data_IF_803582497767
#
_entry.id   IF_803582497767
#
_cell.length_a   1.000
_cell.length_b   1.000
_cell.length_c   1.000
_cell.angle_alpha   90.00
_cell.angle_beta   90.00
_cell.angle_gamma   90.00
#
_symmetry.space_group_name_H-M   'P 1'
#
loop_
_entity.id
_entity.type
_entity.pdbx_description
1 polymer ?
#
# COMPACT_ATOMS: atom_id res chain seq x y z
N UNK A 1 -11.27 -11.03 12.56
CA UNK A 1 -11.69 -9.95 12.57
C UNK A 1 -11.44 -8.93 10.80
N UNK A 2 -11.60 -9.72 9.83
CA UNK A 2 -9.92 -8.85 9.24
C UNK A 2 -10.76 -9.05 7.32
N UNK A 3 -12.09 -9.28 7.12
CA UNK A 3 -12.64 -9.50 6.01
C UNK A 3 -13.67 -8.60 5.25
N UNK A 4 -13.44 -7.64 6.13
CA UNK A 4 -14.90 -6.77 5.78
C UNK A 4 -14.49 -5.65 4.68
N UNK A 5 -13.54 -5.23 4.57
CA UNK A 5 -12.31 -4.27 3.95
C UNK A 5 -13.06 -4.85 2.39
N UNK A 6 -12.01 -5.80 2.38
CA UNK A 6 -12.29 -6.32 1.05
C UNK A 6 -13.45 -6.84 0.26
N UNK A 7 -14.34 -7.17 1.18
CA UNK A 7 -15.86 -7.36 0.65
C UNK A 7 -16.60 -5.90 0.22
N UNK A 8 -16.07 -5.03 0.74
CA UNK A 8 -16.81 -3.61 0.89
C UNK A 8 -16.46 -3.29 -0.66
N UNK A 9 -15.02 -3.23 -1.29
CA UNK A 9 -15.03 -2.98 -2.58
C UNK A 9 -15.07 -3.72 -3.42
N UNK A 10 -15.31 -4.89 -3.34
CA UNK A 10 -16.22 -6.17 -4.66
C UNK A 10 -17.73 -5.57 -4.57
N UNK A 11 -18.62 -5.17 -3.66
CA UNK A 11 -19.56 -5.00 -4.30
C UNK A 11 -19.63 -3.47 -5.18
N UNK A 12 -19.13 -2.94 -4.93
CA UNK A 12 -18.99 -2.05 -6.09
C UNK A 12 -19.28 -2.03 -7.54
N UNK A 13 -19.33 -3.40 -7.89
CA UNK A 13 -19.73 -3.78 -9.29
C UNK A 13 -21.18 -4.46 -9.98
N UNK A 14 -22.33 -3.72 -9.14
CA UNK A 14 -23.67 -4.20 -9.70
C UNK A 14 -24.34 -3.24 -9.34
N UNK A 15 -25.13 -3.15 -10.59
CA UNK A 15 -25.96 -1.37 -10.60
C UNK A 15 -27.53 -2.26 -10.76
N UNK A 16 -28.59 -1.30 -10.10
CA UNK A 16 -29.36 -1.22 -9.86
C UNK A 16 -30.23 0.10 -9.34
N UNK A 17 -30.85 1.34 -9.35
CA UNK A 17 -31.04 2.60 -9.13
C UNK A 17 -30.86 2.82 -6.89
N UNK A 18 -29.64 2.23 -6.30
CA UNK A 18 -29.55 2.07 -5.18
C UNK A 18 -27.80 2.69 -5.24
N UNK A 19 -27.39 3.31 -6.62
CA UNK A 19 -25.93 3.77 -6.46
C UNK A 19 -26.18 5.04 -6.34
N UNK A 20 -25.02 5.49 -5.54
CA UNK A 20 -24.93 7.12 -5.72
C UNK A 20 -24.61 7.20 -7.20
N UNK A 21 -24.86 9.00 -7.44
CA UNK A 21 -24.22 9.63 -9.02
C UNK A 21 -22.89 8.95 -9.31
N UNK A 22 -23.01 9.36 -10.81
CA UNK A 22 -20.99 9.11 -11.20
C UNK A 22 -20.86 9.81 -10.45
N UNK A 23 -20.70 11.19 -10.59
CA UNK A 23 -20.06 12.64 -9.84
C UNK A 23 -19.96 12.34 -8.85
N UNK A 24 -20.27 11.54 -7.76
CA UNK A 24 -20.91 11.66 -6.39
C UNK A 24 -20.51 10.07 -5.74
N UNK A 25 -19.59 9.33 -6.28
CA UNK A 25 -19.77 7.81 -6.51
C UNK A 25 -19.30 7.16 -5.10
N UNK A 26 -18.71 7.93 -3.62
CA UNK A 26 -18.66 7.36 -3.08
C UNK A 26 -20.00 7.82 -1.84
N UNK A 27 -20.03 6.55 -1.15
CA UNK A 27 -21.41 6.53 0.04
C UNK A 27 -20.61 6.81 1.76
N UNK A 28 -21.11 7.92 2.28
CA UNK A 28 -21.16 7.78 3.75
C UNK A 28 -21.30 6.51 4.15
N UNK A 29 -21.00 6.05 5.10
CA UNK A 29 -21.61 4.90 6.24
C UNK A 29 -22.55 5.43 7.13
N UNK A 30 -23.52 4.79 7.57
CA UNK A 30 -24.55 4.88 8.40
C UNK A 30 -25.96 5.58 7.79
N UNK A 31 -25.62 6.57 6.42
CA UNK A 31 -26.59 7.00 5.93
C UNK A 31 -26.44 6.22 4.38
N UNK A 32 -27.78 6.13 3.95
CA UNK A 32 -28.20 4.92 2.17
C UNK A 32 -28.22 5.82 1.71
N UNK A 33 -28.28 7.41 1.96
CA UNK A 33 -28.75 8.81 1.02
C UNK A 33 -27.53 9.61 0.58
N UNK A 34 -26.47 9.95 1.49
CA UNK A 34 -25.68 10.65 1.03
C UNK A 34 -24.30 10.14 0.57
N UNK A 35 -23.93 10.96 -0.73
CA UNK A 35 -22.99 10.41 -1.56
C UNK A 35 -22.26 11.39 -1.83
N UNK A 36 -20.84 11.40 -1.67
CA UNK A 36 -19.61 12.56 -2.46
C UNK A 36 -18.74 12.15 -3.49
N UNK A 37 -18.31 13.33 -4.03
CA UNK A 37 -17.39 13.17 -4.83
C UNK A 37 -16.20 12.84 -4.11
N UNK A 38 -15.38 11.82 -4.89
CA UNK A 38 -13.69 11.52 -4.64
C UNK A 38 -13.14 12.63 -4.21
N UNK A 39 -13.29 13.85 -4.90
CA UNK A 39 -12.51 14.96 -4.40
C UNK A 39 -13.01 15.76 -2.64
N UNK A 40 -13.59 15.18 -1.99
CA UNK A 40 -13.93 15.41 -0.78
C UNK A 40 -13.44 14.35 0.20
N UNK A 41 -12.73 13.05 -0.14
CA UNK A 41 -12.09 12.36 0.54
C UNK A 41 -10.79 12.91 0.99
N UNK A 42 -10.47 12.84 1.73
CA UNK A 42 -9.62 13.50 3.00
C UNK A 42 -8.70 14.82 2.47
N UNK A 43 -10.32 15.99 1.90
CA UNK A 43 -9.82 17.14 1.73
C UNK A 43 -9.43 18.58 2.93
N UNK A 44 -10.01 17.26 4.20
CA UNK A 44 -9.92 18.27 5.56
C UNK A 44 -10.89 18.96 5.84
N UNK A 45 -12.10 18.65 5.46
CA UNK A 45 -13.44 18.97 5.79
C UNK A 45 -14.40 17.43 6.02
N UNK A 46 -15.27 17.57 7.31
CA UNK A 46 -16.49 16.69 7.07
C UNK A 46 -17.40 17.06 6.51
N UNK A 47 -17.56 16.17 5.18
CA UNK A 47 -18.74 15.78 4.27
C UNK A 47 -19.48 14.68 4.88
N UNK A 48 -19.19 13.65 5.35
CA UNK A 48 -19.78 12.70 6.13
C UNK A 48 -20.51 13.41 6.97
N UNK A 49 -21.61 12.79 7.79
CA UNK A 49 -22.38 13.07 8.89
C UNK A 49 -21.36 12.73 10.24
N UNK A 50 -20.61 11.77 10.20
CA UNK A 50 -19.52 11.03 11.42
C UNK A 50 -18.32 11.44 10.79
N UNK A 51 -17.87 12.15 9.80
CA UNK A 51 -17.00 12.66 9.34
C UNK A 51 -15.49 11.47 8.80
N UNK A 52 -16.67 10.57 8.48
CA UNK A 52 -15.73 9.22 7.63
C UNK A 52 -14.88 9.19 6.58
N UNK A 53 -15.47 10.45 5.83
CA UNK A 53 -14.87 10.95 4.57
C UNK A 53 -13.50 11.36 4.85
N UNK A 54 -13.09 11.50 6.24
CA UNK A 54 -11.50 12.22 6.95
C UNK A 54 -11.24 11.24 8.12
N UNK A 55 -11.36 9.82 8.03
CA UNK A 55 -10.87 8.61 8.81
C UNK A 55 -9.78 7.98 7.90
N UNK A 56 -8.52 8.23 9.03
CA UNK A 56 -7.19 7.95 8.31
C UNK A 56 -7.12 7.00 7.78
N UNK A 57 -7.96 5.71 8.14
CA UNK A 57 -7.59 4.70 7.56
C UNK A 57 -7.90 4.22 6.03
N UNK A 58 -9.51 5.35 6.09
CA UNK A 58 -10.10 5.75 4.75
C UNK A 58 -9.27 6.40 4.00
N UNK A 59 -8.19 7.24 3.99
CA UNK A 59 -7.32 8.08 3.86
C UNK A 59 -5.87 7.49 3.45
N UNK A 60 -5.70 6.61 4.43
CA UNK A 60 -4.59 5.72 3.64
C UNK A 60 -5.00 4.82 2.58
N UNK A 61 -5.96 4.04 2.41
CA UNK A 61 -6.66 3.42 1.67
C UNK A 61 -6.82 3.85 0.05
N UNK A 62 -7.11 5.02 0.54
CA UNK A 62 -7.69 6.26 -1.22
C UNK A 62 -6.64 6.61 -1.61
N UNK A 63 -5.12 6.83 -0.85
CA UNK A 63 -3.62 6.70 -1.33
C UNK A 63 -2.98 6.25 -1.54
N UNK A 64 -3.27 5.24 -0.72
CA UNK A 64 -2.32 3.45 -1.28
C UNK A 64 -2.60 2.87 -2.41
N UNK A 65 -1.86 2.17 -3.19
CA UNK A 65 -1.85 1.67 -4.32
C UNK A 65 -2.28 0.36 -3.68
N UNK A 66 -3.65 -0.32 -4.90
CA UNK A 66 -4.82 -1.57 -4.07
C UNK A 66 -3.41 -2.32 -4.00
N UNK A 67 -3.97 -3.30 -3.25
CA UNK A 67 -3.86 -4.83 -2.57
C UNK A 67 -2.94 -5.59 -3.85
N UNK A 68 -4.20 -5.72 -4.63
CA UNK A 68 -4.15 -6.56 -5.83
C UNK A 68 -2.96 -5.98 -6.92
N UNK A 69 -2.89 -4.80 -7.11
CA UNK A 69 -1.78 -3.98 -7.83
C UNK A 69 -0.63 -4.79 -7.43
N UNK A 70 -0.10 -4.20 -5.80
CA UNK A 70 0.55 -4.34 -5.19
C UNK A 70 1.24 -6.01 -5.05
N UNK A 71 0.03 -6.62 -4.73
CA UNK A 71 0.56 -8.18 -5.03
C UNK A 71 0.95 -8.47 -6.35
N UNK A 72 0.35 -8.11 -7.20
CA UNK A 72 1.33 -8.25 -8.70
C UNK A 72 2.29 -7.94 -8.64
N UNK A 73 2.56 -6.69 -8.52
CA UNK A 73 3.98 -6.08 -8.55
C UNK A 73 5.05 -6.93 -7.75
N UNK A 74 4.37 -7.77 -6.75
CA UNK A 74 5.76 -8.40 -5.83
C UNK A 74 5.78 -9.71 -6.59
N UNK A 75 4.40 -9.99 -7.50
CA UNK A 75 4.59 -11.42 -7.89
C UNK A 75 5.75 -11.04 -9.00
N UNK A 76 5.63 -10.13 -10.09
CA UNK A 76 6.46 -10.08 -10.73
C UNK A 76 7.63 -10.08 -10.89
N UNK A 77 8.29 -9.22 -9.74
CA UNK A 77 9.26 -9.04 -8.91
C UNK A 77 10.20 -10.63 -8.74
N UNK A 78 9.52 -11.25 -8.19
CA UNK A 78 9.79 -12.28 -8.08
C UNK A 78 9.73 -13.08 -8.84
N UNK A 79 8.91 -13.57 -9.91
CA UNK A 79 8.97 -14.05 -11.03
C UNK A 79 9.91 -14.07 -11.68
N UNK A 80 10.33 -13.36 -12.09
CA UNK A 80 11.29 -12.65 -12.86
C UNK A 80 13.22 -12.17 -12.43
N UNK A 81 12.94 -12.39 -10.95
CA UNK A 81 14.46 -12.41 -10.29
C UNK A 81 14.83 -13.78 -9.86
N UNK A 82 13.69 -14.37 -8.94
CA UNK A 82 14.05 -15.85 -8.11
C UNK A 82 13.55 -15.12 -6.94
N UNK A 83 12.96 -16.73 -6.05
CA UNK A 83 12.32 -16.32 -5.11
C UNK A 83 13.13 -15.62 -3.49
N UNK A 84 14.10 -15.33 -3.92
CA UNK A 84 15.24 -14.61 -2.73
C UNK A 84 15.26 -13.03 -3.27
N UNK A 85 14.47 -12.66 -4.70
CA UNK A 85 15.14 -11.29 -4.72
C UNK A 85 14.39 -10.07 -3.47
N UNK A 86 13.71 -10.63 -3.15
CA UNK A 86 12.67 -8.88 -2.01
C UNK A 86 13.67 -9.13 -1.17
N UNK A 87 14.55 -10.03 -0.44
CA UNK A 87 15.61 -9.85 0.49
C UNK A 87 16.50 -8.89 0.86
N UNK A 88 16.86 -8.22 -0.40
CA UNK A 88 17.24 -7.26 -1.31
C UNK A 88 16.86 -5.88 -0.09
N UNK A 89 15.39 -5.99 -0.38
CA UNK A 89 14.62 -4.80 0.23
C UNK A 89 14.19 -4.98 1.38
N UNK A 90 13.14 -6.06 1.46
CA UNK A 90 12.72 -6.25 2.86
C UNK A 90 13.60 -6.29 4.07
N UNK A 91 15.22 -7.67 3.72
CA UNK A 91 16.12 -7.82 4.60
C UNK A 91 15.72 -9.52 4.50
N UNK A 92 16.45 -10.54 5.45
CA UNK A 92 16.36 -11.97 5.03
C UNK A 92 15.11 -12.70 5.45
N UNK A 93 14.41 -11.94 6.33
CA UNK A 93 12.99 -12.48 6.58
C UNK A 93 11.75 -12.36 4.86
N UNK A 94 12.48 -11.59 3.70
CA UNK A 94 11.80 -11.96 3.02
C UNK A 94 12.09 -12.71 1.68
N UNK A 95 13.04 -13.64 2.09
CA UNK A 95 13.41 -14.97 1.34
C UNK A 95 12.15 -15.71 1.24
N UNK A 96 12.48 -16.85 0.61
CA UNK A 96 11.31 -17.68 -0.11
C UNK A 96 9.85 -16.98 -0.70
N UNK A 97 10.04 -16.08 -1.37
CA UNK A 97 9.27 -15.27 -1.81
C UNK A 97 7.95 -15.10 -0.74
N UNK A 98 8.78 -14.30 0.81
CA UNK A 98 8.11 -13.73 1.36
C UNK A 98 7.59 -14.69 2.63
N UNK A 99 7.95 -16.05 1.99
CA UNK A 99 7.28 -17.07 2.90
C UNK A 99 7.28 -16.73 4.95
N UNK A 100 8.50 -16.65 5.63
CA UNK A 100 8.39 -16.02 6.59
C UNK A 100 7.65 -14.88 7.29
N UNK A 101 7.31 -13.75 6.43
CA UNK A 101 6.32 -12.44 6.58
C UNK A 101 5.00 -13.55 6.46
N UNK A 102 4.66 -14.31 5.56
CA UNK A 102 3.33 -14.80 5.47
C UNK A 102 2.61 -14.53 3.69
N UNK A 103 3.57 -14.67 3.38
CA UNK A 103 3.82 -14.49 1.97
C UNK A 103 3.15 -13.21 1.07
N UNK A 104 3.03 -13.10 0.06
CA UNK A 104 3.29 -11.93 -1.18
C UNK A 104 1.88 -11.39 -0.59
N UNK A 105 0.02 -12.04 -0.91
CA UNK A 105 -0.38 -11.23 -0.40
C UNK A 105 -0.63 -10.48 1.00
N UNK A 106 -0.08 -11.23 2.22
CA UNK A 106 -0.06 -10.55 3.58
C UNK A 106 1.27 -9.62 3.20
N UNK A 107 2.17 -9.08 3.07
CA UNK A 107 2.70 -8.41 2.73
C UNK A 107 2.45 -7.44 1.89
N UNK A 108 1.84 -7.55 0.85
CA UNK A 108 0.92 -6.63 -0.20
C UNK A 108 -0.46 -6.01 0.88
N UNK A 109 -0.94 -6.54 1.33
CA UNK A 109 -2.30 -6.25 2.23
C UNK A 109 -1.63 -5.04 3.45
N UNK A 110 -0.55 -5.67 4.28
CA UNK A 110 0.18 -4.73 5.16
C UNK A 110 1.06 -3.75 4.57
N UNK A 111 1.24 -3.52 3.28
CA UNK A 111 1.89 -2.28 2.36
C UNK A 111 0.44 -1.37 2.15
N UNK A 112 -0.16 -1.54 1.84
CA UNK A 112 -1.31 -1.12 1.47
C UNK A 112 -2.09 -0.32 2.49
N UNK A 113 -2.13 -1.09 3.70
CA UNK A 113 -3.24 -1.00 4.63
C UNK A 113 -2.52 -0.09 6.12
N UNK A 114 -0.96 -0.13 5.56
CA UNK A 114 -0.21 0.48 7.36
C UNK A 114 -0.43 2.28 7.16
N UNK A 115 -0.50 2.82 7.67
CA UNK A 115 -0.52 4.52 7.65
C UNK A 115 1.14 4.89 7.39
N UNK A 116 2.08 3.85 8.39
CA UNK A 116 3.07 4.34 8.66
C UNK A 116 4.48 3.13 7.90
N UNK A 117 5.59 3.30 8.09
CA UNK A 117 6.48 2.80 7.67
C UNK A 117 6.75 1.65 9.32
N UNK A 118 6.92 2.30 10.35
CA UNK A 118 6.51 1.92 11.62
C UNK A 118 5.22 0.65 11.91
N UNK A 119 4.28 0.85 11.42
CA UNK A 119 3.13 0.31 11.31
C UNK A 119 3.28 -1.18 11.21
N UNK A 120 3.72 -0.76 9.90
CA UNK A 120 4.11 -2.16 8.96
C UNK A 120 5.15 -2.82 9.16
N UNK A 121 6.07 -2.49 9.57
CA UNK A 121 7.24 -3.12 10.51
C UNK A 121 6.51 -3.94 11.49
N UNK A 122 5.30 -3.35 12.58
CA UNK A 122 4.22 -3.69 13.44
C UNK A 122 3.53 -5.28 12.94
N UNK A 123 2.80 -4.89 12.07
CA UNK A 123 1.96 -5.97 11.14
C UNK A 123 2.60 -7.10 10.94
N UNK A 124 4.20 -6.61 10.25
CA UNK A 124 5.25 -8.10 9.68
C UNK A 124 5.70 -8.43 11.14
N UNK A 125 6.34 -8.23 12.50
CA UNK A 125 6.96 -8.05 13.11
C UNK A 125 8.46 -8.24 12.85
N UNK A 126 8.61 -7.37 11.97
CA UNK A 126 10.17 -7.07 11.62
C UNK A 126 10.97 -7.06 12.51
N UNK A 127 12.18 -7.19 12.45
CA UNK A 127 12.97 -6.66 13.32
C UNK A 127 13.29 -5.19 13.89
N UNK A 128 14.18 -4.66 13.91
CA UNK A 128 14.79 -3.23 14.21
C UNK A 128 15.66 -3.05 13.31
N UNK A 129 16.64 -3.98 12.95
CA UNK A 129 17.40 -3.73 12.19
C UNK A 129 16.92 -3.92 10.44
N UNK A 130 15.66 -4.89 10.19
CA UNK A 130 15.23 -4.71 9.18
C UNK A 130 14.47 -3.31 8.95
N UNK A 131 13.88 -2.98 9.92
CA UNK A 131 13.33 -1.89 9.73
C UNK A 131 13.88 -0.87 9.54
N UNK A 132 15.03 -0.34 10.62
CA UNK A 132 16.37 0.35 10.02
C UNK A 132 16.50 0.20 8.80
N UNK A 133 16.64 -1.13 8.03
CA UNK A 133 17.32 -1.38 6.50
C UNK A 133 16.17 -0.65 5.63
N UNK A 134 15.07 -1.05 5.91
CA UNK A 134 14.11 -0.51 4.91
C UNK A 134 13.40 0.72 4.61
N UNK A 135 13.84 1.54 5.87
CA UNK A 135 14.00 3.33 6.19
C UNK A 135 14.88 3.91 5.23
N UNK A 136 16.16 3.00 5.75
CA UNK A 136 17.19 3.72 4.30
C UNK A 136 17.18 3.69 2.98
N UNK A 137 16.06 2.35 2.64
CA UNK A 137 15.98 2.00 1.37
C UNK A 137 14.91 3.01 0.79
N UNK A 138 14.33 3.19 1.41
CA UNK A 138 12.53 4.11 1.17
C UNK A 138 13.20 5.74 1.34
N UNK A 139 14.72 5.96 2.10
CA UNK A 139 14.95 7.16 1.75
C UNK A 139 15.76 7.51 0.75
N UNK A 140 16.54 6.64 0.35
CA UNK A 140 17.27 6.07 -0.94
C UNK A 140 16.47 6.66 -2.27
N UNK A 141 15.28 6.38 -2.38
CA UNK A 141 14.18 6.76 -2.92
C UNK A 141 13.77 8.03 -3.26
N UNK A 142 13.36 8.55 -2.12
CA UNK A 142 13.18 9.61 -2.03
C UNK A 142 13.98 10.92 -1.94
N UNK A 143 15.28 10.71 -1.76
CA UNK A 143 16.49 11.26 -1.99
C UNK A 143 16.89 11.74 -3.34
N UNK A 144 16.62 10.68 -4.17
CA UNK A 144 17.09 9.95 -5.84
C UNK A 144 18.41 9.70 -5.61
N UNK A 145 18.53 9.07 -4.12
CA UNK A 145 20.20 8.23 -4.83
C UNK A 145 20.50 6.67 -4.73
N UNK A 146 20.15 6.43 -5.63
CA UNK A 146 20.04 5.32 -6.32
C UNK A 146 21.64 4.40 -6.36
N UNK A 147 22.31 5.12 -5.37
CA UNK A 147 23.68 4.08 -4.95
C UNK A 147 23.47 2.94 -4.12
N UNK A 148 22.32 3.37 -2.97
CA UNK A 148 22.27 2.21 -1.99
C UNK A 148 21.80 1.32 -2.83
N UNK A 149 20.78 1.52 -3.87
CA UNK A 149 19.96 0.84 -4.49
C UNK A 149 20.84 -0.54 -5.34
N UNK A 150 21.64 0.44 -6.01
CA UNK A 150 22.79 -0.57 -6.61
C UNK A 150 23.51 -1.31 -5.52
N UNK A 151 24.22 -1.02 -4.44
CA UNK A 151 24.74 -1.63 -3.39
C UNK A 151 24.62 -2.64 -2.76
N UNK A 152 22.99 -2.56 -2.69
CA UNK A 152 21.76 -3.64 -2.45
C UNK A 152 22.18 -4.87 -3.88
N UNK A 153 22.71 -4.63 -4.40
CA UNK A 153 22.76 -5.66 -5.67
C UNK A 153 21.50 -5.89 -6.95
N UNK A 154 20.72 -4.57 -7.02
CA UNK A 154 19.69 -4.03 -7.99
C UNK A 154 20.37 -4.13 -9.25
N UNK A 155 19.97 -4.40 -10.18
CA UNK A 155 20.94 -4.10 -11.41
C UNK A 155 19.98 -2.79 -12.28
N UNK A 156 20.68 -2.54 -13.28
CA UNK A 156 20.17 -0.89 -13.73
C UNK A 156 18.94 -0.79 -14.36
N UNK A 157 19.10 -2.52 -15.38
CA UNK A 157 17.58 -2.72 -15.50
C UNK A 157 16.16 -3.03 -14.91
N UNK A 158 16.66 -3.31 -13.64
CA UNK A 158 15.69 -3.41 -12.19
C UNK A 158 15.13 -1.83 -11.39
N UNK A 159 16.21 -1.43 -11.68
CA UNK A 159 16.09 -0.44 -11.07
C UNK A 159 15.13 0.89 -10.91
N UNK A 160 14.66 1.12 -12.83
CA UNK A 160 13.28 1.70 -13.24
C UNK A 160 12.34 1.24 -12.25
N UNK A 161 11.76 -0.19 -12.67
CA UNK A 161 10.91 -0.78 -11.66
C UNK A 161 10.75 -0.75 -10.17
N UNK A 162 11.79 -1.12 -9.89
CA UNK A 162 12.06 -1.11 -8.13
C UNK A 162 11.78 0.35 -7.83
N UNK A 163 12.28 1.75 -8.04
CA UNK A 163 11.86 2.65 -7.99
C UNK A 163 11.03 3.18 -8.17
N UNK A 164 10.20 2.98 -9.35
CA UNK A 164 8.40 3.44 -9.41
C UNK A 164 7.90 2.88 -8.08
N UNK A 165 8.13 1.69 -7.84
CA UNK A 165 6.91 0.75 -6.72
C UNK A 165 7.07 1.54 -5.44
N UNK A 166 8.33 1.86 -5.26
CA UNK A 166 9.03 2.66 -3.68
C UNK A 166 8.49 3.92 -3.87
N UNK A 167 8.74 4.69 -5.23
CA UNK A 167 8.33 5.95 -5.36
C UNK A 167 6.95 6.33 -5.00
N UNK A 168 6.05 5.59 -5.35
CA UNK A 168 4.54 5.19 -4.93
C UNK A 168 4.04 5.05 -4.19
N UNK A 169 5.00 4.10 -2.92
CA UNK A 169 4.95 4.26 -1.54
C UNK A 169 5.27 5.42 -0.83
N UNK A 170 6.21 6.36 -1.21
CA UNK A 170 6.80 7.56 -0.27
C UNK A 170 6.06 8.57 -0.90
N UNK A 171 5.77 8.59 -1.99
CA UNK A 171 4.60 9.93 -2.29
C UNK A 171 3.00 10.02 -1.38
N UNK A 172 2.66 8.49 -0.47
CA UNK A 172 1.25 8.30 0.23
C UNK A 172 1.20 8.82 1.55
N UNK A 173 2.96 9.53 1.89
CA UNK A 173 3.13 9.75 3.50
C UNK A 173 3.60 8.39 4.08
N UNK A 174 3.78 7.26 3.47
CA UNK A 174 4.00 5.99 4.42
C UNK A 174 5.64 6.05 5.34
N UNK A 175 6.28 7.29 4.73
CA UNK A 175 7.62 7.40 6.10
C UNK A 175 7.61 8.25 6.49
N UNK A 176 6.43 9.18 6.36
CA UNK A 176 5.90 10.20 7.78
C UNK A 176 5.80 9.69 9.33
#
# INVERSE_FOLDING_TARGET
METLVFLAIFRVIRVDLERCHPTQPFRCPGDKTICISIQYLCDGASDCPDGYDEDLRLCTAAKRPPVEETANFLQALLANHGPNYLEKLFGNKARDALAPLGGVNKVAVALSESETLDDFGKALHLMRSDLEHLRNVFMAVETGDMSLLKSLGIRDSELADVKFFLDKLVSTGFMD
#
